data_IF_006377761027
#
_entry.id   IF_006377761027
#
_cell.length_a   1.000
_cell.length_b   1.000
_cell.length_c   1.000
_cell.angle_alpha   90.00
_cell.angle_beta   90.00
_cell.angle_gamma   90.00
#
_symmetry.space_group_name_H-M   'P 1'
#
loop_
_entity.id
_entity.type
_entity.pdbx_description
1 polymer ?
#
# COMPACT_ATOMS: atom_id res chain seq x y z
N UNK A 1 8.37 7.53 -22.16
CA UNK A 1 8.85 7.40 -21.04
C UNK A 1 7.75 7.13 -19.93
N UNK A 2 7.05 7.98 -19.77
CA UNK A 2 5.73 7.40 -19.16
C UNK A 2 5.04 5.94 -18.83
N UNK A 3 4.94 5.71 -19.96
CA UNK A 3 4.21 4.12 -20.12
C UNK A 3 5.24 3.40 -20.05
N UNK A 4 6.39 3.03 -20.09
CA UNK A 4 7.57 2.24 -20.01
C UNK A 4 7.87 2.53 -17.89
N UNK A 5 7.33 3.25 -17.06
CA UNK A 5 7.48 3.67 -15.71
C UNK A 5 5.91 3.09 -15.35
N UNK A 6 4.89 2.97 -15.92
CA UNK A 6 3.58 2.89 -15.16
C UNK A 6 3.41 1.75 -13.95
N UNK A 7 4.11 1.12 -13.94
CA UNK A 7 4.10 0.05 -13.01
C UNK A 7 4.86 0.83 -11.57
N UNK A 8 6.01 1.12 -11.86
CA UNK A 8 6.45 2.46 -11.17
C UNK A 8 6.17 3.94 -10.21
N UNK A 9 5.17 3.61 -11.08
CA UNK A 9 4.37 5.32 -10.32
C UNK A 9 2.93 4.72 -9.92
N UNK A 10 2.75 3.28 -10.00
CA UNK A 10 1.76 2.55 -9.59
C UNK A 10 2.18 2.39 -8.23
N UNK A 11 3.27 1.58 -8.53
CA UNK A 11 3.59 1.05 -6.93
C UNK A 11 3.72 2.90 -5.68
N UNK A 12 4.56 3.81 -6.53
CA UNK A 12 4.91 4.80 -5.50
C UNK A 12 3.21 5.87 -4.74
N UNK A 13 2.43 5.89 -6.72
CA UNK A 13 0.83 6.12 -5.87
C UNK A 13 0.20 5.23 -4.95
N UNK A 14 0.38 4.02 -4.82
CA UNK A 14 -0.15 2.89 -3.81
C UNK A 14 0.21 3.56 -2.24
N UNK A 15 1.74 3.48 -2.41
CA UNK A 15 2.66 3.17 -1.39
C UNK A 15 1.89 4.88 -0.33
N UNK A 16 2.12 6.15 -1.37
CA UNK A 16 1.83 7.40 -0.82
C UNK A 16 0.08 7.13 -0.17
N UNK A 17 -0.81 6.82 -1.71
CA UNK A 17 -2.27 6.85 -0.80
C UNK A 17 -2.18 6.10 0.55
N UNK A 18 -1.97 4.89 0.45
CA UNK A 18 -1.56 3.72 2.10
C UNK A 18 -1.40 4.92 3.32
N UNK A 19 -0.17 5.54 2.96
CA UNK A 19 0.67 6.07 4.19
C UNK A 19 -0.29 7.42 4.46
N UNK A 20 -1.10 8.42 3.27
CA UNK A 20 -1.71 8.96 4.16
C UNK A 20 -3.37 8.88 4.68
N UNK A 21 -3.96 7.76 4.19
CA UNK A 21 -4.63 6.86 4.70
C UNK A 21 -4.39 6.41 6.36
N UNK A 22 -3.52 5.81 6.28
CA UNK A 22 -3.15 5.22 7.92
C UNK A 22 -2.55 6.78 8.43
N UNK A 23 -2.02 7.79 7.94
CA UNK A 23 -2.17 8.99 8.86
C UNK A 23 -3.26 9.71 9.00
N UNK A 24 -4.67 9.05 8.39
CA UNK A 24 -6.11 9.75 8.98
C UNK A 24 -6.70 8.30 9.92
N UNK A 25 -6.26 7.32 10.73
CA UNK A 25 -6.56 6.49 11.11
C UNK A 25 -7.08 5.31 10.80
N UNK A 26 -6.89 5.11 9.23
CA UNK A 26 -7.90 4.13 8.65
C UNK A 26 -6.29 3.20 8.78
N UNK A 27 -6.62 1.69 9.02
CA UNK A 27 -5.88 0.58 9.54
C UNK A 27 -5.84 -0.18 7.69
N UNK A 28 -5.25 -0.43 7.22
CA UNK A 28 -4.30 -0.92 5.93
C UNK A 28 -3.97 -2.60 5.85
N UNK A 29 -4.32 -3.24 4.55
CA UNK A 29 -4.00 -4.62 4.44
C UNK A 29 -3.13 -4.83 3.54
N UNK A 30 -2.05 -5.05 2.93
CA UNK A 30 -1.24 -5.59 1.35
C UNK A 30 -2.21 -6.74 0.97
N UNK A 31 -2.34 -7.05 -0.09
CA UNK A 31 -3.77 -7.73 -1.01
C UNK A 31 -2.73 -7.72 -2.71
N UNK A 32 -2.32 -7.18 -2.73
CA UNK A 32 -1.57 -7.45 -4.27
C UNK A 32 -0.14 -7.33 -4.46
N UNK A 33 0.55 -7.49 -5.71
CA UNK A 33 1.72 -7.58 -6.07
C UNK A 33 2.44 -6.16 -6.31
N UNK A 34 1.34 -5.15 -6.45
CA UNK A 34 2.59 -3.91 -6.58
C UNK A 34 1.96 -2.73 -5.68
N UNK A 35 2.21 -3.22 -4.62
CA UNK A 35 1.53 -2.16 -3.33
C UNK A 35 0.33 -2.19 -3.15
N UNK A 36 -0.51 -2.62 -3.43
CA UNK A 36 -1.88 -2.61 -3.24
C UNK A 36 -2.31 -3.07 -2.61
N UNK A 37 -4.03 -2.14 -1.80
CA UNK A 37 -3.97 -2.49 -0.60
C UNK A 37 -5.65 -2.47 -0.03
N UNK A 38 -6.09 -2.83 0.92
CA UNK A 38 -7.01 -3.00 0.92
C UNK A 38 -7.35 -2.03 2.44
N UNK A 39 -8.35 -1.58 3.03
CA UNK A 39 -8.89 -0.51 4.27
C UNK A 39 -9.70 -1.79 4.72
N UNK A 40 -8.65 -2.01 5.99
CA UNK A 40 -9.72 -2.98 7.43
C UNK A 40 -10.93 -2.68 7.77
N UNK A 41 -11.75 -3.30 8.06
CA UNK A 41 -13.12 -3.53 8.11
C UNK A 41 -14.22 -3.30 7.30
N UNK A 42 -13.51 -3.26 6.34
CA UNK A 42 -14.55 -3.65 4.58
C UNK A 42 -14.04 -4.92 4.14
N UNK A 43 -15.69 -5.45 4.83
CA UNK A 43 -15.67 -7.36 4.28
C UNK A 43 -15.53 -7.12 2.52
N UNK A 44 -15.31 -8.44 2.72
CA UNK A 44 -14.98 -8.52 1.04
C UNK A 44 -15.91 -8.50 0.08
N UNK A 45 -17.51 -9.00 0.77
CA UNK A 45 -18.19 -9.16 0.05
C UNK A 45 -19.26 -7.64 -0.46
N UNK A 46 -18.52 -6.46 0.09
CA UNK A 46 -18.86 -5.04 -0.27
C UNK A 46 -17.95 -4.76 -0.91
N UNK A 47 -16.70 -5.17 -1.16
CA UNK A 47 -15.40 -4.94 -1.84
C UNK A 47 -15.80 -5.43 -3.55
N UNK A 48 -16.51 -6.55 -3.38
CA UNK A 48 -17.15 -6.65 -4.55
C UNK A 48 -17.93 -6.58 -5.50
N UNK A 49 -19.14 -6.29 -4.61
CA UNK A 49 -20.63 -5.60 -4.93
C UNK A 49 -20.10 -4.26 -5.52
N UNK A 50 -19.11 -3.45 -4.81
CA UNK A 50 -18.62 -1.83 -5.80
C UNK A 50 -17.49 -1.99 -6.95
N UNK A 51 -17.30 -3.69 -6.79
CA UNK A 51 -16.42 -4.02 -8.11
C UNK A 51 -16.85 -3.72 -9.56
N UNK A 52 -17.77 -3.18 -9.59
CA UNK A 52 -19.11 -3.32 -10.93
C UNK A 52 -18.28 -3.53 -12.39
N UNK A 53 -17.50 -2.33 -12.15
CA UNK A 53 -16.26 -2.86 -13.86
C UNK A 53 -15.69 -4.33 -13.65
N UNK A 54 -14.98 -4.39 -12.95
CA UNK A 54 -14.80 -5.96 -12.97
C UNK A 54 -15.79 -6.89 -13.25
N UNK A 55 -17.09 -7.30 -12.72
CA UNK A 55 -18.38 -8.05 -12.70
C UNK A 55 -18.59 -7.91 -14.18
N UNK A 56 -18.47 -6.55 -15.01
CA UNK A 56 -18.73 -6.59 -16.30
C UNK A 56 -17.95 -7.28 -17.14
N UNK A 57 -16.46 -7.30 -17.01
CA UNK A 57 -15.37 -7.75 -17.51
C UNK A 57 -15.53 -9.31 -17.81
N UNK A 58 -15.55 -9.92 -16.76
CA UNK A 58 -15.48 -11.30 -16.65
C UNK A 58 -17.36 -11.80 -16.79
N UNK A 59 -18.23 -11.12 -16.75
CA UNK A 59 -19.51 -11.67 -17.39
C UNK A 59 -19.37 -11.89 -19.16
N UNK A 60 -18.48 -10.48 -19.52
CA UNK A 60 -18.34 -10.47 -20.92
C UNK A 60 -17.76 -11.07 -21.50
N UNK A 61 -16.42 -11.76 -20.48
CA UNK A 61 -15.27 -12.77 -21.00
C UNK A 61 -15.93 -14.32 -20.73
N UNK A 62 -17.20 -14.49 -20.12
CA UNK A 62 -17.55 -16.04 -19.89
C UNK A 62 -18.46 -15.87 -21.27
N UNK A 63 -19.53 -14.99 -21.50
CA UNK A 63 -20.19 -14.68 -23.05
C UNK A 63 -19.59 -14.53 -23.95
N UNK A 64 -18.13 -14.45 -23.90
CA UNK A 64 -17.32 -14.90 -25.13
C UNK A 64 -16.43 -16.24 -25.17
N UNK A 65 -16.33 -16.97 -24.11
CA UNK A 65 -15.95 -18.45 -24.03
C UNK A 65 -14.43 -18.20 -23.44
N UNK A 66 -14.53 -17.18 -22.98
CA UNK A 66 -12.96 -16.94 -22.45
C UNK A 66 -12.68 -16.85 -21.26
N UNK A 67 -11.52 -17.42 -20.91
CA UNK A 67 -11.34 -17.81 -19.21
C UNK A 67 -10.88 -16.69 -18.70
N UNK A 68 -11.10 -16.31 -16.96
CA UNK A 68 -10.95 -15.49 -16.67
C UNK A 68 -9.29 -15.48 -15.84
N UNK A 69 -9.00 -15.99 -16.25
CA UNK A 69 -7.42 -16.33 -16.25
C UNK A 69 -6.47 -15.76 -17.46
N UNK A 70 -7.10 -15.52 -18.73
CA UNK A 70 -6.49 -15.09 -20.14
C UNK A 70 -6.75 -13.51 -19.71
N UNK A 71 -5.37 -12.70 -19.68
CA UNK A 71 -4.75 -11.48 -19.11
C UNK A 71 -5.22 -10.90 -20.85
N UNK A 72 -4.85 -11.60 -21.84
CA UNK A 72 -5.08 -10.85 -23.09
C UNK A 72 -6.46 -10.39 -23.22
N UNK A 73 -7.16 -12.16 -22.99
CA UNK A 73 -8.86 -11.48 -23.82
C UNK A 73 -9.43 -10.40 -22.58
N UNK A 74 -8.72 -10.58 -21.18
CA UNK A 74 -9.81 -9.40 -20.38
C UNK A 74 -9.15 -7.87 -21.19
N UNK A 75 -7.75 -7.67 -21.20
CA UNK A 75 -7.39 -7.22 -21.83
C UNK A 75 -8.47 -6.02 -22.58
N UNK A 76 -8.38 -6.60 -23.64
CA UNK A 76 -9.32 -5.99 -25.18
C UNK A 76 -10.93 -5.92 -24.40
N UNK A 77 -11.45 -6.98 -23.82
CA UNK A 77 -13.25 -6.62 -22.95
C UNK A 77 -12.86 -5.55 -22.24
N UNK A 78 -11.83 -5.37 -21.72
CA UNK A 78 -11.49 -3.95 -20.86
C UNK A 78 -11.84 -2.55 -21.59
N UNK A 79 -10.94 -3.18 -23.17
CA UNK A 79 -10.69 -1.50 -24.00
C UNK A 79 -12.52 -1.49 -24.48
N UNK A 80 -13.23 -2.61 -24.99
CA UNK A 80 -14.37 -2.49 -25.91
C UNK A 80 -15.50 -2.31 -24.27
N UNK A 81 -15.52 -2.68 -23.38
CA UNK A 81 -16.61 -2.57 -22.53
C UNK A 81 -16.28 -1.39 -21.33
N UNK A 82 -15.41 -0.04 -21.89
CA UNK A 82 -15.49 0.92 -21.36
C UNK A 82 -16.65 1.77 -21.30
N UNK A 83 -17.28 2.27 -20.05
CA UNK A 83 -18.29 3.07 -20.15
C UNK A 83 -18.16 4.51 -20.70
N UNK A 84 -18.46 5.46 -20.99
CA UNK A 84 -18.41 6.81 -20.92
C UNK A 84 -17.70 7.41 -19.62
N UNK A 85 -17.22 8.40 -19.33
CA UNK A 85 -16.98 9.59 -18.11
C UNK A 85 -18.68 9.80 -17.67
N UNK A 86 -19.38 9.31 -16.21
CA UNK A 86 -19.70 9.70 -15.52
C UNK A 86 -20.47 11.78 -15.78
N UNK A 87 -20.95 12.25 -15.75
CA UNK A 87 -21.42 13.95 -15.76
C UNK A 87 -20.89 14.33 -14.23
N UNK A 88 -20.45 15.03 -13.99
CA UNK A 88 -19.59 15.66 -12.37
C UNK A 88 -21.09 15.92 -12.18
N UNK A 89 -22.66 16.24 -12.98
CA UNK A 89 -23.94 16.74 -11.86
C UNK A 89 -24.70 15.68 -11.11
N UNK A 90 -24.53 14.24 -11.58
CA UNK A 90 -25.02 13.03 -11.02
C UNK A 90 -24.42 12.31 -9.76
N UNK A 91 -23.22 13.09 -8.92
CA UNK A 91 -22.49 12.69 -8.23
C UNK A 91 -23.08 12.75 -6.81
N UNK A 92 -24.08 13.27 -6.62
CA UNK A 92 -25.23 13.65 -5.32
C UNK A 92 -25.95 12.03 -5.25
N UNK A 93 -26.76 11.83 -6.70
CA UNK A 93 -27.67 10.52 -6.83
C UNK A 93 -26.39 9.50 -6.83
N UNK A 94 -25.48 9.73 -7.36
CA UNK A 94 -24.25 8.09 -7.18
C UNK A 94 -23.98 8.10 -6.04
N UNK A 95 -23.61 9.28 -4.70
CA UNK A 95 -23.68 9.51 -3.79
C UNK A 95 -24.60 8.38 -2.73
N UNK A 96 -25.93 8.48 -2.80
CA UNK A 96 -27.02 8.33 -2.43
C UNK A 96 -26.93 6.58 -2.74
N UNK A 97 -27.13 6.50 -4.06
CA UNK A 97 -27.15 5.14 -4.51
C UNK A 97 -26.26 3.95 -4.01
N UNK A 98 -24.68 4.75 -3.61
CA UNK A 98 -23.92 3.53 -3.01
C UNK A 98 -23.89 4.01 -1.05
N UNK A 99 -24.47 4.81 -0.74
CA UNK A 99 -25.08 4.74 0.41
C UNK A 99 -25.95 3.42 0.49
N UNK A 100 -26.94 3.67 -0.11
CA UNK A 100 -28.16 2.51 0.28
C UNK A 100 -27.96 1.02 -0.13
N UNK A 101 -26.33 0.92 -1.21
CA UNK A 101 -25.80 -0.13 -1.56
C UNK A 101 -25.43 -1.12 -0.21
N UNK A 102 -24.41 -0.13 0.29
CA UNK A 102 -23.80 -0.15 1.27
C UNK A 102 -24.67 -0.75 2.73
N UNK A 103 -25.56 0.09 2.64
CA UNK A 103 -26.41 -0.34 3.46
C UNK A 103 -26.93 -1.37 3.36
N UNK A 104 -27.43 -2.08 2.60
CA UNK A 104 -27.93 -3.25 2.09
C UNK A 104 -27.12 -4.68 2.41
N UNK A 105 -25.59 -4.31 2.65
CA UNK A 105 -24.47 -5.26 2.64
C UNK A 105 -23.96 -5.11 4.32
N UNK A 106 -25.21 -4.41 5.42
CA UNK A 106 -24.66 -4.40 6.49
C UNK A 106 -23.46 -3.54 6.78
N UNK A 107 -23.21 -2.59 5.70
CA UNK A 107 -21.74 -1.91 6.08
C UNK A 107 -21.90 -0.49 6.23
N UNK A 108 -21.28 -0.39 7.12
CA UNK A 108 -21.66 1.06 8.10
C UNK A 108 -20.33 1.56 7.29
N UNK A 109 -20.41 2.72 6.61
CA UNK A 109 -19.36 3.37 6.23
C UNK A 109 -18.69 4.63 7.18
N UNK A 110 -20.22 5.68 8.02
CA UNK A 110 -19.83 6.10 8.82
C UNK A 110 -19.25 6.01 9.93
N UNK A 111 -19.69 4.46 10.37
CA UNK A 111 -18.60 4.16 11.78
C UNK A 111 -16.85 3.85 11.19
N UNK A 112 -17.13 3.09 10.25
CA UNK A 112 -15.44 3.13 9.84
C UNK A 112 -14.46 4.55 9.76
N UNK A 113 -15.46 5.33 9.32
CA UNK A 113 -15.13 7.12 9.06
C UNK A 113 -14.73 7.25 10.28
N UNK A 114 -15.53 7.12 12.03
CA UNK A 114 -15.20 7.79 12.84
C UNK A 114 -14.56 7.23 13.91
N UNK A 115 -14.14 5.51 13.59
CA UNK A 115 -13.32 4.74 13.96
C UNK A 115 -11.98 5.41 13.61
N UNK A 116 -12.15 5.70 12.87
CA UNK A 116 -10.69 6.12 11.50
C UNK A 116 -10.26 7.20 12.53
N UNK A 117 -11.31 8.40 12.52
CA UNK A 117 -11.12 9.69 13.16
C UNK A 117 -10.73 9.69 14.70
N UNK A 118 -11.13 8.77 15.42
CA UNK A 118 -11.22 8.65 16.56
C UNK A 118 -9.39 7.65 16.70
N UNK A 119 -8.88 6.79 16.19
CA UNK A 119 -7.49 6.36 15.93
C UNK A 119 -6.64 7.63 15.40
N UNK A 120 -7.08 8.40 14.87
CA UNK A 120 -6.51 9.65 14.49
C UNK A 120 -6.04 10.80 15.20
N UNK A 121 -7.39 10.97 16.14
CA UNK A 121 -7.32 12.63 16.63
C UNK A 121 -6.50 11.57 18.14
N UNK A 122 -6.93 10.70 18.28
CA UNK A 122 -6.14 9.78 19.83
C UNK A 122 -4.66 9.83 19.78
N UNK A 123 -3.86 10.00 18.34
CA UNK A 123 -2.64 10.33 18.11
C UNK A 123 -2.35 11.30 19.14
N UNK A 124 -3.13 12.55 19.49
CA UNK A 124 -3.08 14.06 19.90
C UNK A 124 -3.34 14.03 21.30
N UNK A 125 -4.28 13.62 21.53
CA UNK A 125 -5.04 14.58 22.82
C UNK A 125 -5.62 13.19 24.06
N UNK A 126 -4.92 11.45 23.83
CA UNK A 126 -5.80 11.16 25.09
C UNK A 126 -4.87 10.51 26.15
N UNK A 127 -5.50 10.12 27.40
CA UNK A 127 -4.35 10.01 28.75
C UNK A 127 -3.97 8.38 28.66
N UNK A 128 -3.05 8.54 28.96
CA UNK A 128 -1.98 6.92 28.98
C UNK A 128 -3.05 5.98 30.05
N UNK A 129 -4.37 5.51 29.63
CA UNK A 129 -5.14 4.77 30.39
C UNK A 129 -5.63 3.53 29.99
N UNK A 130 -6.04 3.31 28.82
CA UNK A 130 -7.18 2.46 28.48
C UNK A 130 -5.93 0.84 28.61
N UNK A 131 -6.56 -0.35 28.86
CA UNK A 131 -5.78 -1.57 28.52
C UNK A 131 -5.21 -2.02 26.95
N UNK A 132 -6.01 -1.35 26.14
CA UNK A 132 -5.71 -1.79 24.12
C UNK A 132 -4.58 -0.75 24.33
N UNK A 133 -4.85 0.84 24.46
CA UNK A 133 -3.56 1.01 24.39
C UNK A 133 -2.20 1.09 24.90
N UNK A 134 -2.02 -0.07 26.23
CA UNK A 134 -1.46 -0.68 27.02
C UNK A 134 -0.54 -1.77 26.13
N UNK A 135 -1.43 -2.42 25.46
CA UNK A 135 -0.92 -3.26 24.44
C UNK A 135 -0.51 -2.81 23.20
N UNK A 136 -1.01 -2.21 22.39
CA UNK A 136 -0.70 -1.89 21.26
C UNK A 136 1.00 -0.74 21.66
N UNK A 137 1.08 -0.01 22.37
CA UNK A 137 2.40 0.63 22.91
C UNK A 137 3.02 -0.56 23.12
N UNK A 138 2.92 -1.32 23.98
CA UNK A 138 4.27 -2.35 23.99
C UNK A 138 4.21 -3.06 22.87
N UNK A 139 3.18 -3.70 22.25
CA UNK A 139 3.55 -3.90 20.45
C UNK A 139 4.19 -3.47 19.79
N UNK A 140 4.25 -1.80 19.90
CA UNK A 140 5.16 -1.04 18.94
C UNK A 140 6.29 -0.79 19.43
N UNK A 141 6.72 -0.76 20.86
CA UNK A 141 7.57 -1.09 21.56
C UNK A 141 8.89 -2.23 21.11
N UNK A 142 7.62 -3.36 21.33
CA UNK A 142 8.40 -4.51 20.99
C UNK A 142 9.05 -4.75 19.63
N UNK A 143 8.61 -4.03 18.54
CA UNK A 143 8.89 -4.06 17.67
C UNK A 143 9.54 -3.28 16.84
N UNK A 144 9.71 -1.92 17.63
CA UNK A 144 11.02 -0.81 17.38
C UNK A 144 12.17 -1.58 17.92
N UNK A 145 12.20 -2.48 19.10
CA UNK A 145 13.55 -3.31 19.80
C UNK A 145 13.57 -4.12 18.86
N UNK A 146 13.17 -5.27 18.26
CA UNK A 146 13.17 -6.11 16.99
C UNK A 146 13.96 -5.72 15.94
N UNK A 147 13.57 -4.73 15.75
CA UNK A 147 14.13 -3.14 14.65
C UNK A 147 15.44 -2.99 14.95
N UNK A 148 16.10 -2.13 16.18
CA UNK A 148 17.33 -1.93 16.54
C UNK A 148 18.20 -3.59 17.10
N UNK A 149 17.65 -4.26 17.42
CA UNK A 149 18.41 -5.52 17.98
C UNK A 149 18.72 -6.58 16.82
N UNK A 150 18.59 -6.10 15.50
CA UNK A 150 18.99 -7.05 14.24
C UNK A 150 20.77 -7.14 14.14
N UNK A 151 20.90 -8.70 13.57
CA UNK A 151 21.72 -8.75 12.78
C UNK A 151 22.48 -7.62 11.95
N UNK A 152 23.88 -6.90 11.80
CA UNK A 152 24.35 -6.65 11.61
C UNK A 152 24.22 -6.50 9.82
N UNK A 153 23.95 -5.64 8.92
CA UNK A 153 23.73 -6.12 7.46
C UNK A 153 24.76 -5.00 6.81
N UNK A 154 25.39 -5.39 5.72
CA UNK A 154 26.26 -4.09 4.89
C UNK A 154 25.12 -3.23 4.25
N UNK A 155 24.27 -3.98 3.63
CA UNK A 155 23.08 -2.54 3.54
C UNK A 155 22.65 -1.78 4.43
N UNK A 156 22.20 -2.06 5.61
CA UNK A 156 21.90 -1.12 6.39
C UNK A 156 23.01 0.01 7.30
N UNK A 157 22.65 0.42 8.02
CA UNK A 157 23.16 1.31 9.06
C UNK A 157 23.07 0.22 10.59
N UNK A 158 24.32 -0.22 11.12
CA UNK A 158 25.18 -0.81 12.12
C UNK A 158 25.45 -0.11 13.26
N UNK A 159 25.59 -0.75 13.86
CA UNK A 159 26.56 -0.27 15.40
C UNK A 159 25.71 1.07 16.43
N UNK A 160 26.49 1.50 17.32
CA UNK A 160 25.97 2.55 17.70
C UNK A 160 24.97 3.79 16.65
N UNK A 161 25.23 4.11 15.82
CA UNK A 161 25.01 4.82 14.50
C UNK A 161 22.90 4.53 14.04
N UNK A 162 22.71 3.01 14.27
CA UNK A 162 21.44 2.61 14.23
C UNK A 162 20.45 3.09 15.24
N UNK A 163 20.70 3.48 16.64
CA UNK A 163 19.96 3.94 17.53
C UNK A 163 19.64 5.26 16.76
N UNK A 164 20.95 6.33 16.30
CA UNK A 164 20.44 7.28 16.10
C UNK A 164 19.29 7.81 14.86
N UNK A 165 18.75 6.44 14.13
CA UNK A 165 17.84 6.45 13.29
C UNK A 165 16.31 6.04 13.79
N UNK A 166 15.48 6.98 13.18
CA UNK A 166 14.26 6.83 13.70
C UNK A 166 13.63 5.10 12.62
N UNK A 167 12.57 4.48 13.65
CA UNK A 167 11.54 3.87 13.37
C UNK A 167 11.20 3.39 12.11
N UNK A 168 11.37 4.41 11.49
CA UNK A 168 10.67 4.90 9.64
C UNK A 168 12.32 4.51 9.14
N UNK A 169 13.34 5.04 9.56
CA UNK A 169 14.43 4.99 8.66
C UNK A 169 14.60 3.92 8.70
N UNK A 170 15.11 3.24 9.73
CA UNK A 170 15.17 1.73 9.92
C UNK A 170 14.30 0.78 8.67
N UNK A 171 13.48 1.27 8.94
CA UNK A 171 11.97 0.09 8.17
C UNK A 171 12.26 0.56 6.25
N UNK A 172 12.49 1.50 6.14
CA UNK A 172 13.56 2.40 4.48
C UNK A 172 14.91 1.58 4.36
N UNK A 173 15.53 1.59 5.14
CA UNK A 173 16.87 1.33 5.43
C UNK A 173 16.62 -0.22 4.53
N UNK A 174 15.71 -1.11 5.78
CA UNK A 174 15.40 -2.87 5.71
C UNK A 174 14.65 -2.89 4.31
N UNK A 175 13.92 -2.16 3.91
CA UNK A 175 13.68 -2.46 2.92
C UNK A 175 14.03 -2.44 1.58
N UNK A 176 14.91 -1.38 1.75
CA UNK A 176 15.86 -1.08 0.55
C UNK A 176 16.68 -2.34 0.23
N UNK A 177 17.36 -2.54 1.33
CA UNK A 177 18.29 -3.71 1.43
C UNK A 177 17.65 -4.88 0.52
N UNK A 178 16.33 -4.94 1.26
CA UNK A 178 15.80 -6.58 0.61
C UNK A 178 15.20 -6.28 -0.50
N UNK A 179 14.95 -4.87 -1.15
CA UNK A 179 14.97 -4.79 -2.55
C UNK A 179 16.02 -5.17 -3.58
N UNK A 180 16.90 -4.63 -2.98
CA UNK A 180 18.39 -4.92 -3.72
C UNK A 180 19.01 -6.46 -3.96
N UNK A 181 18.66 -7.10 -2.62
CA UNK A 181 18.43 -8.92 -2.85
C UNK A 181 17.62 -9.29 -3.60
N UNK A 182 16.72 -8.59 -3.45
CA UNK A 182 15.30 -9.92 -4.80
C UNK A 182 15.48 -9.42 -6.36
N UNK A 183 16.13 -8.23 -6.49
CA UNK A 183 16.33 -7.78 -7.54
C UNK A 183 17.42 -8.86 -8.18
N UNK A 184 18.88 -8.57 -7.64
CA UNK A 184 20.27 -8.92 -7.44
C UNK A 184 20.21 -10.44 -7.62
N UNK A 185 19.09 -11.19 -7.45
CA UNK A 185 19.20 -12.65 -7.59
C UNK A 185 18.21 -13.16 -8.63
N UNK A 186 17.97 -11.76 -9.06
CA UNK A 186 16.85 -11.86 -10.91
C UNK A 186 17.59 -11.74 -12.01
N UNK A 187 18.14 -10.16 -11.81
CA UNK A 187 18.23 -9.68 -13.11
C UNK A 187 20.00 -9.38 -12.58
N UNK A 188 21.09 -9.08 -13.58
CA UNK A 188 22.14 -8.86 -13.54
C UNK A 188 22.17 -7.39 -13.82
N UNK A 189 21.23 -6.29 -14.61
CA UNK A 189 21.14 -5.07 -14.15
C UNK A 189 19.69 -4.66 -14.10
N UNK A 190 19.86 -3.52 -13.11
CA UNK A 190 18.43 -2.72 -12.62
C UNK A 190 18.40 -1.55 -12.74
N UNK A 191 17.19 -1.05 -13.17
CA UNK A 191 17.27 0.66 -12.76
C UNK A 191 16.53 0.92 -11.07
N UNK A 192 17.48 1.88 -11.30
CA UNK A 192 17.14 2.85 -9.90
C UNK A 192 15.33 2.63 -9.66
N UNK A 193 14.74 3.29 -10.73
CA UNK A 193 13.16 2.97 -10.64
C UNK A 193 12.11 1.57 -10.48
N UNK A 194 13.52 0.07 -10.65
CA UNK A 194 13.13 -0.97 -10.62
C UNK A 194 13.19 -1.09 -9.04
N UNK A 195 14.12 -0.62 -8.46
CA UNK A 195 14.52 -0.75 -6.89
C UNK A 195 13.65 -0.09 -6.13
N UNK A 196 13.20 1.31 -6.42
CA UNK A 196 12.05 1.77 -5.73
C UNK A 196 11.07 1.38 -5.58
N UNK A 197 10.10 0.99 -7.09
CA UNK A 197 8.96 0.33 -7.22
C UNK A 197 9.28 -1.39 -6.01
N UNK A 198 10.47 -2.03 -6.23
CA UNK A 198 10.72 -3.05 -5.34
C UNK A 198 10.79 -2.82 -3.56
N UNK A 199 10.99 -2.35 -3.57
CA UNK A 199 11.25 -1.47 -2.32
C UNK A 199 9.91 -1.36 -1.14
N UNK A 200 8.61 -0.50 -2.36
CA UNK A 200 7.70 -0.33 -2.16
C UNK A 200 6.24 -1.28 -1.69
N UNK A 201 6.61 -2.50 -2.69
CA UNK A 201 5.69 -3.55 -3.22
C UNK A 201 6.06 -4.18 -2.42
N UNK A 202 7.41 -4.42 -1.11
CA UNK A 202 7.17 -5.29 0.63
C UNK A 202 6.08 -4.21 1.45
N UNK A 203 5.42 -3.45 0.89
CA UNK A 203 4.33 -2.95 1.96
C UNK A 203 4.94 -2.56 3.18
N UNK A 204 5.77 -2.59 3.41
CA UNK A 204 6.57 -1.91 5.19
C UNK A 204 6.19 -0.56 4.88
N UNK A 205 5.39 -0.61 6.17
CA UNK A 205 4.35 0.65 6.91
C UNK A 205 5.50 2.14 7.13
N UNK A 206 5.27 3.16 6.31
CA UNK A 206 5.80 4.05 6.57
C UNK A 206 7.25 4.14 5.57
N UNK A 207 7.40 3.37 5.03
CA UNK A 207 8.31 3.76 3.50
C UNK A 207 7.70 4.31 2.47
N UNK A 208 8.53 5.22 2.19
CA UNK A 208 8.05 6.51 1.05
C UNK A 208 9.15 6.23 -0.28
N UNK A 209 9.04 6.48 -0.87
CA UNK A 209 9.61 6.80 -2.55
C UNK A 209 11.01 7.31 -2.07
N UNK A 210 10.49 8.56 -1.64
CA UNK A 210 11.53 9.49 -1.26
C UNK A 210 12.63 8.84 -0.36
N UNK A 211 12.18 8.46 0.78
CA UNK A 211 12.99 7.68 2.05
C UNK A 211 13.43 6.59 1.03
N UNK A 212 12.99 5.86 0.14
CA UNK A 212 14.04 5.02 -0.69
C UNK A 212 15.44 5.34 -1.73
N UNK A 213 14.42 6.45 -2.26
CA UNK A 213 15.77 7.06 -2.90
C UNK A 213 16.74 7.69 -2.27
N UNK A 214 16.43 8.44 -1.34
CA UNK A 214 17.78 9.15 -0.27
C UNK A 214 18.57 7.97 0.01
N UNK A 215 17.93 6.91 0.66
CA UNK A 215 18.64 5.22 1.16
C UNK A 215 19.76 4.98 -0.28
N UNK A 216 19.30 4.74 -1.31
CA UNK A 216 19.92 4.33 -2.74
C UNK A 216 21.64 5.42 -2.72
N UNK A 217 20.68 6.76 -2.49
CA UNK A 217 22.07 8.11 -2.72
C UNK A 217 22.81 7.60 -1.94
N UNK A 218 22.67 7.18 -0.53
CA UNK A 218 23.28 7.07 0.66
C UNK A 218 24.74 5.70 0.05
N UNK A 219 23.33 4.61 -0.20
CA UNK A 219 24.25 3.44 -0.54
C UNK A 219 25.34 2.96 -2.12
N UNK A 220 25.22 4.39 -2.82
CA UNK A 220 25.74 4.63 -3.88
C UNK A 220 27.07 5.21 -3.57
N UNK A 221 26.61 6.96 -2.99
CA UNK A 221 28.07 7.72 -1.83
C UNK A 221 28.95 6.26 -1.50
N UNK A 222 28.63 5.76 -0.90
CA UNK A 222 29.40 4.24 0.06
C UNK A 222 30.10 3.52 -0.65
N UNK A 223 29.89 3.55 -2.44
CA UNK A 223 30.07 2.49 -3.11
C UNK A 223 29.84 1.17 -2.96
N UNK A 224 28.63 0.78 -1.81
CA UNK A 224 27.85 -0.28 -1.57
C UNK A 224 26.67 -1.01 -2.88
N UNK A 225 26.49 -0.12 -3.55
CA UNK A 225 25.66 -0.08 -5.01
C UNK A 225 26.17 0.98 -5.71
N UNK A 226 26.38 -0.05 -7.25
CA UNK A 226 26.53 0.46 -8.82
C UNK A 226 25.85 1.19 -9.22
#
# INVERSE_FOLDING_TARGET
EIWKNNTVLGSIYNAALRTNLEKLGYETKITGKHGQFEIKGVARDVIEAFSQRRLTILATAEKLGKSANDTEALREITKRTRDPKLNPDDKLALRQEWAKRAAGLGFDAKALVEQARERGSEGRESPLGSPQRVQETLSALRDSVKLYTRPADTLTTNGLQRITLTPTQLRTEMATASAIRIIGERETSWSRGDLVKTALDLGVKGVTADGVEARIGVLVADGRVL
#
